data_IF_948181938652
#
_entry.id   IF_948181938652
#
_cell.length_a   1.000
_cell.length_b   1.000
_cell.length_c   1.000
_cell.angle_alpha   90.00
_cell.angle_beta   90.00
_cell.angle_gamma   90.00
#
_symmetry.space_group_name_H-M   'P 1'
#
loop_
_entity.id
_entity.type
_entity.pdbx_description
1 polymer ?
#
# COMPACT_ATOMS: atom_id res chain seq x y z
N UNK A 1 -12.38 -24.11 28.48
CA UNK A 1 -12.18 -23.63 26.55
C UNK A 1 -12.24 -25.33 26.07
N UNK A 2 -13.46 -24.91 25.17
CA UNK A 2 -13.74 -27.14 24.68
C UNK A 2 -12.10 -27.59 23.92
N UNK A 3 -12.07 -28.32 24.41
CA UNK A 3 -11.07 -29.19 23.56
C UNK A 3 -10.92 -29.43 21.99
N UNK A 4 -12.40 -28.72 21.64
CA UNK A 4 -12.49 -28.90 19.92
C UNK A 4 -10.85 -28.28 19.51
N UNK A 5 -11.04 -27.18 19.89
CA UNK A 5 -10.26 -26.08 19.29
C UNK A 5 -8.77 -26.51 18.75
N UNK A 6 -8.16 -27.48 19.55
CA UNK A 6 -6.72 -27.71 19.57
C UNK A 6 -6.70 -28.15 18.20
N UNK A 7 -7.07 -28.58 17.33
CA UNK A 7 -6.53 -29.26 16.02
C UNK A 7 -7.01 -28.52 14.88
N UNK A 8 -7.81 -27.35 15.33
CA UNK A 8 -8.03 -26.65 13.81
C UNK A 8 -7.00 -25.93 13.43
N UNK A 9 -6.96 -26.51 11.81
CA UNK A 9 -5.44 -26.34 11.31
C UNK A 9 -5.74 -25.26 10.28
N UNK A 10 -5.62 -23.99 10.70
CA UNK A 10 -6.34 -22.98 9.82
C UNK A 10 -4.89 -22.59 8.62
N UNK A 11 -5.45 -22.58 7.47
CA UNK A 11 -4.67 -22.29 5.97
C UNK A 11 -4.79 -20.61 5.82
N UNK A 12 -3.24 -20.08 5.99
CA UNK A 12 -3.49 -18.28 5.65
C UNK A 12 -2.29 -18.35 4.41
N UNK A 13 -3.08 -17.55 3.39
CA UNK A 13 -2.26 -17.59 1.93
C UNK A 13 -2.04 -15.61 1.71
N UNK A 14 -1.11 -15.65 1.66
CA UNK A 14 -0.91 -14.52 1.24
C UNK A 14 -0.32 -13.90 -0.29
N UNK A 15 -0.76 -12.87 -0.60
CA UNK A 15 -1.23 -13.11 -2.51
C UNK A 15 0.20 -12.53 -2.83
N UNK A 16 0.95 -11.87 -2.01
CA UNK A 16 1.78 -10.99 -2.67
C UNK A 16 3.02 -12.03 -3.60
N UNK A 17 2.91 -13.42 -3.27
CA UNK A 17 3.99 -14.18 -3.92
C UNK A 17 3.68 -15.29 -4.41
N UNK A 18 2.39 -15.91 -2.99
CA UNK A 18 2.66 -17.59 -2.77
C UNK A 18 1.37 -18.55 -3.28
N UNK A 19 0.78 -17.76 -3.89
CA UNK A 19 -0.28 -18.95 -4.52
C UNK A 19 0.37 -19.91 -5.09
N UNK A 20 0.87 -19.58 -6.49
CA UNK A 20 1.97 -20.44 -7.24
C UNK A 20 2.80 -21.70 -6.48
N UNK A 21 3.70 -21.03 -5.15
CA UNK A 21 4.36 -21.87 -4.36
C UNK A 21 3.39 -22.71 -3.61
N UNK A 22 2.48 -22.68 -2.95
CA UNK A 22 1.47 -23.04 -2.15
C UNK A 22 0.72 -23.85 -3.16
N UNK A 23 0.85 -24.53 -4.26
CA UNK A 23 -0.22 -24.54 -5.40
C UNK A 23 1.05 -25.75 -5.49
N UNK A 24 1.93 -25.77 -5.53
CA UNK A 24 3.22 -26.80 -5.83
C UNK A 24 3.57 -27.71 -4.39
N UNK A 25 3.46 -26.69 -3.31
CA UNK A 25 3.42 -27.29 -2.08
C UNK A 25 2.75 -28.96 -1.70
N UNK A 26 1.05 -28.75 -2.30
CA UNK A 26 0.02 -29.59 -2.38
C UNK A 26 0.03 -30.63 -3.59
N UNK A 27 0.47 -29.95 -4.76
CA UNK A 27 1.35 -31.24 -5.79
C UNK A 27 2.72 -31.66 -5.03
N UNK A 28 3.28 -31.34 -4.76
CA UNK A 28 4.55 -32.30 -3.74
C UNK A 28 4.29 -33.44 -3.06
N UNK A 29 3.24 -32.70 -1.88
CA UNK A 29 2.68 -33.51 -1.30
C UNK A 29 2.04 -34.80 -2.07
N UNK A 30 0.68 -34.51 -2.81
CA UNK A 30 -0.20 -35.76 -3.17
C UNK A 30 0.92 -35.73 -4.67
N UNK A 31 2.03 -36.53 -4.94
CA UNK A 31 2.63 -36.48 -6.57
C UNK A 31 1.65 -37.42 -7.58
N UNK A 32 0.86 -38.51 -6.55
CA UNK A 32 -0.06 -39.48 -7.08
C UNK A 32 -1.04 -38.68 -8.26
N UNK A 33 -2.15 -37.73 -7.25
CA UNK A 33 -3.27 -37.22 -7.90
C UNK A 33 -2.21 -35.97 -8.87
N UNK A 34 -1.45 -35.52 -8.51
CA UNK A 34 -0.89 -34.25 -8.94
C UNK A 34 0.26 -34.89 -10.09
N UNK A 35 0.77 -36.49 -10.70
CA UNK A 35 1.45 -36.30 -11.10
C UNK A 35 1.77 -35.44 -12.94
N UNK A 36 0.31 -35.42 -13.52
CA UNK A 36 0.56 -34.66 -14.91
C UNK A 36 0.76 -33.46 -14.48
N UNK A 37 0.69 -32.71 -13.48
CA UNK A 37 0.95 -31.57 -13.32
C UNK A 37 2.70 -31.35 -12.42
N UNK A 38 3.33 -32.07 -11.79
CA UNK A 38 4.26 -31.95 -11.58
C UNK A 38 5.77 -32.65 -13.33
N UNK A 39 4.87 -33.23 -14.04
CA UNK A 39 5.31 -33.54 -14.92
C UNK A 39 5.26 -32.12 -16.41
N UNK A 40 4.42 -31.56 -16.62
CA UNK A 40 4.06 -30.39 -16.83
C UNK A 40 5.06 -29.24 -16.36
N UNK A 41 5.29 -29.11 -15.10
CA UNK A 41 6.54 -28.12 -14.66
C UNK A 41 7.73 -28.62 -14.78
N UNK A 42 7.71 -30.12 -14.79
CA UNK A 42 9.74 -30.45 -15.61
C UNK A 42 9.95 -30.17 -16.90
N UNK A 43 8.84 -30.63 -17.42
CA UNK A 43 8.65 -30.12 -18.84
C UNK A 43 8.98 -28.49 -19.59
N UNK A 44 8.22 -28.10 -18.81
CA UNK A 44 8.40 -26.62 -18.86
C UNK A 44 10.00 -25.81 -18.33
N UNK A 45 10.79 -27.05 -17.51
CA UNK A 45 11.97 -26.47 -17.35
C UNK A 45 12.72 -26.70 -18.15
N UNK A 46 12.97 -28.12 -18.50
CA UNK A 46 13.69 -29.12 -19.33
C UNK A 46 13.37 -28.65 -20.55
N UNK A 47 12.77 -28.56 -21.34
CA UNK A 47 12.10 -28.69 -22.95
C UNK A 47 10.89 -27.28 -22.79
N UNK A 48 11.38 -26.40 -23.45
CA UNK A 48 9.86 -24.83 -23.30
C UNK A 48 9.11 -25.33 -24.42
N UNK A 49 10.02 -25.66 -25.60
CA UNK A 49 9.00 -26.32 -26.84
C UNK A 49 8.13 -27.36 -27.00
N UNK A 50 8.63 -28.26 -26.17
CA UNK A 50 7.73 -29.73 -25.79
C UNK A 50 6.29 -29.21 -24.69
N UNK A 51 6.53 -28.03 -24.04
CA UNK A 51 5.43 -27.18 -23.07
C UNK A 51 4.47 -26.54 -23.67
N UNK A 52 5.49 -25.91 -24.65
CA UNK A 52 4.56 -24.45 -25.68
C UNK A 52 3.11 -25.55 -26.34
N UNK A 53 4.09 -26.69 -27.32
CA UNK A 53 3.06 -27.54 -27.84
C UNK A 53 1.80 -28.23 -26.90
N UNK A 54 1.98 -28.86 -25.72
CA UNK A 54 0.82 -29.25 -24.63
C UNK A 54 0.16 -27.97 -24.30
N UNK A 55 0.45 -27.31 -24.54
CA UNK A 55 0.20 -25.77 -23.60
C UNK A 55 -1.56 -26.05 -23.01
N UNK A 56 -2.20 -26.18 -23.76
CA UNK A 56 -3.58 -26.75 -23.65
C UNK A 56 -3.94 -27.08 -22.44
N UNK A 57 -3.25 -28.81 -22.34
CA UNK A 57 -3.20 -29.97 -21.80
C UNK A 57 -2.70 -29.51 -20.41
N UNK A 58 -1.48 -28.52 -20.01
CA UNK A 58 -1.32 -28.33 -19.27
C UNK A 58 -1.72 -27.50 -17.88
N UNK A 59 -2.25 -26.68 -19.02
CA UNK A 59 -2.93 -25.61 -18.30
C UNK A 59 -4.39 -25.79 -17.51
N UNK A 60 -5.06 -26.96 -18.29
CA UNK A 60 -6.00 -27.26 -17.55
C UNK A 60 -5.83 -28.03 -16.18
N UNK A 61 -4.91 -28.69 -16.16
CA UNK A 61 -3.99 -29.45 -14.98
C UNK A 61 -3.37 -28.10 -14.15
N UNK A 62 -2.81 -27.34 -14.49
CA UNK A 62 -2.42 -26.10 -13.27
C UNK A 62 -3.73 -25.02 -12.76
N UNK A 63 -5.32 -25.38 -13.90
CA UNK A 63 -6.15 -24.49 -13.09
C UNK A 63 -6.99 -25.03 -12.25
N UNK A 64 -6.92 -26.78 -12.44
CA UNK A 64 -7.72 -27.99 -11.41
C UNK A 64 -6.43 -27.80 -10.13
N UNK A 65 -5.24 -27.27 -10.54
CA UNK A 65 -4.68 -27.24 -8.92
C UNK A 65 -4.57 -26.38 -8.23
N UNK A 66 -5.09 -25.37 -9.15
CA UNK A 66 -5.12 -24.03 -8.46
C UNK A 66 -6.16 -23.73 -7.78
N UNK A 67 -7.49 -23.96 -8.15
CA UNK A 67 -9.17 -23.94 -7.77
C UNK A 67 -8.74 -25.01 -6.40
N UNK A 68 -7.88 -26.17 -6.39
CA UNK A 68 -7.91 -27.02 -5.18
C UNK A 68 -7.06 -26.27 -4.45
N UNK A 69 -6.34 -25.88 -4.66
CA UNK A 69 -5.52 -25.06 -3.76
C UNK A 69 -6.20 -23.51 -3.20
N UNK A 70 -7.09 -23.16 -3.50
CA UNK A 70 -8.02 -21.87 -3.12
C UNK A 70 -8.71 -22.86 -2.06
N UNK A 71 -9.48 -23.89 -2.44
CA UNK A 71 -10.61 -24.35 -2.10
C UNK A 71 -9.92 -25.18 -0.39
N UNK A 72 -8.28 -24.87 -0.22
CA UNK A 72 -7.94 -25.28 1.11
C UNK A 72 -7.09 -24.20 2.01
N UNK A 73 -7.72 -22.67 1.33
CA UNK A 73 -7.79 -21.51 2.06
C UNK A 73 -8.67 -20.96 2.94
N UNK A 74 -8.35 -20.87 4.29
CA UNK A 74 -9.33 -20.39 5.71
C UNK A 74 -9.31 -19.24 5.26
N UNK A 75 -8.00 -18.22 5.10
CA UNK A 75 -7.73 -16.88 5.07
C UNK A 75 -6.85 -16.22 3.49
N UNK A 76 -6.96 -15.04 3.04
CA UNK A 76 -6.55 -14.84 2.54
C UNK A 76 -6.12 -13.18 2.61
N UNK A 77 -4.81 -12.93 3.02
CA UNK A 77 -4.27 -11.95 3.00
C UNK A 77 -3.66 -10.90 1.97
N UNK A 78 -3.67 -9.74 1.44
CA UNK A 78 -3.32 -9.15 0.67
C UNK A 78 -3.50 -7.64 0.22
N UNK A 79 -2.73 -7.26 -0.46
CA UNK A 79 -3.37 -5.52 -0.85
C UNK A 79 -4.75 -5.49 -0.77
N UNK A 80 -5.28 -4.44 -0.97
CA UNK A 80 -7.00 -4.41 -1.62
C UNK A 80 -6.81 -4.67 -3.04
N UNK A 81 -5.92 -4.69 -4.23
CA UNK A 81 -6.19 -4.15 -5.87
C UNK A 81 -5.24 -5.98 -5.87
N UNK A 82 -5.19 -6.73 -4.97
CA UNK A 82 -4.32 -7.89 -5.25
C UNK A 82 -5.51 -8.97 -4.91
N UNK A 83 -6.54 -8.72 -3.90
CA UNK A 83 -7.41 -9.34 -3.25
C UNK A 83 -8.56 -9.23 -4.09
N UNK A 84 -8.79 -8.08 -4.77
CA UNK A 84 -9.56 -7.75 -6.16
C UNK A 84 -9.54 -9.01 -7.31
N UNK A 85 -7.98 -8.82 -7.40
CA UNK A 85 -7.64 -9.19 -8.75
C UNK A 85 -7.74 -10.93 -8.50
N UNK A 86 -7.55 -11.19 -7.16
CA UNK A 86 -7.47 -12.57 -6.82
C UNK A 86 -9.01 -12.94 -6.78
N UNK A 87 -10.00 -12.34 -6.20
CA UNK A 87 -11.76 -12.63 -6.56
C UNK A 87 -12.47 -12.67 -7.97
N UNK A 88 -11.39 -12.30 -8.80
CA UNK A 88 -11.58 -12.22 -10.42
C UNK A 88 -11.17 -13.53 -11.10
N UNK A 89 -10.15 -14.04 -10.32
CA UNK A 89 -9.49 -15.79 -10.63
C UNK A 89 -9.83 -16.68 -9.99
N UNK A 90 -10.52 -16.74 -9.02
CA UNK A 90 -11.44 -17.79 -8.06
C UNK A 90 -12.49 -17.91 -7.71
N UNK A 91 -13.03 -19.22 -7.10
CA UNK A 91 -14.24 -18.98 -6.21
C UNK A 91 -14.15 -18.53 -4.67
N UNK A 92 -13.35 -17.99 -4.65
CA UNK A 92 -13.25 -17.37 -3.02
C UNK A 92 -14.00 -16.91 -2.69
N UNK A 93 -14.90 -17.04 -1.42
CA UNK A 93 -16.21 -16.50 -0.79
C UNK A 93 -15.98 -15.74 0.36
N UNK A 94 -15.05 -14.93 1.10
CA UNK A 94 -14.96 -14.46 2.50
C UNK A 94 -16.62 -14.12 3.29
N UNK A 95 -16.60 -14.80 4.57
CA UNK A 95 -17.50 -14.15 5.58
C UNK A 95 -17.33 -13.28 5.84
N UNK A 96 -16.16 -13.07 6.28
CA UNK A 96 -15.35 -11.87 7.12
C UNK A 96 -14.22 -11.02 6.19
N UNK A 97 -14.37 -9.79 6.04
CA UNK A 97 -13.34 -8.50 5.51
C UNK A 97 -12.42 -8.07 6.80
N UNK A 98 -11.70 -7.92 6.94
CA UNK A 98 -10.55 -7.14 7.49
C UNK A 98 -9.67 -6.28 7.00
N UNK A 99 -10.16 -4.44 7.22
CA UNK A 99 -8.82 -3.88 6.31
C UNK A 99 -8.47 -2.91 7.56
N UNK A 100 -7.48 -3.47 7.65
CA UNK A 100 -5.97 -2.75 8.79
C UNK A 100 -5.55 -1.39 8.01
N UNK A 101 -5.07 -0.64 8.67
CA UNK A 101 -4.65 0.65 7.76
C UNK A 101 -5.68 1.60 7.19
N UNK A 102 -6.70 1.45 7.11
CA UNK A 102 -7.97 1.58 6.47
C UNK A 102 -8.17 2.91 6.20
N UNK A 103 -7.33 4.22 7.31
CA UNK A 103 -7.21 5.65 6.83
C UNK A 103 -6.18 6.12 5.86
N UNK A 104 -5.44 5.30 5.07
CA UNK A 104 -4.41 5.56 4.43
C UNK A 104 -5.22 4.95 3.19
N UNK A 105 -6.05 4.63 2.85
CA UNK A 105 -6.77 3.97 1.75
C UNK A 105 -7.76 5.23 1.24
N UNK A 106 -7.96 5.23 0.14
CA UNK A 106 -8.81 6.30 -0.49
C UNK A 106 -9.68 5.83 -0.35
N UNK A 107 -10.78 6.71 -0.49
CA UNK A 107 -12.72 6.16 -0.39
C UNK A 107 -12.76 5.15 -1.05
N UNK A 108 -12.14 5.50 -2.77
CA UNK A 108 -12.37 4.17 -3.30
C UNK A 108 -11.86 2.75 -3.26
N UNK A 109 -10.51 3.16 -2.68
CA UNK A 109 -9.95 2.05 -2.70
C UNK A 109 -10.71 0.93 -1.01
N UNK A 110 -10.96 2.11 -0.16
CA UNK A 110 -11.65 1.19 1.35
C UNK A 110 -12.95 0.17 0.73
N UNK A 111 -13.57 0.89 -0.16
CA UNK A 111 -14.46 -0.43 -0.42
C UNK A 111 -14.53 -1.30 -1.91
N UNK A 112 -13.97 -1.54 -2.57
CA UNK A 112 -13.42 -2.17 -3.60
C UNK A 112 -13.76 -3.78 -2.69
N UNK A 113 -13.18 -3.93 -1.84
CA UNK A 113 -13.09 -5.35 -1.26
C UNK A 113 -14.74 -5.82 -0.68
N UNK A 114 -15.48 -4.73 -0.59
CA UNK A 114 -17.43 -4.51 0.14
C UNK A 114 -17.99 -4.50 -1.43
N UNK A 115 -17.52 -4.18 -2.31
CA UNK A 115 -17.97 -3.97 -3.69
C UNK A 115 -18.15 -5.40 -4.10
N UNK A 116 -16.67 -6.15 -4.25
CA UNK A 116 -16.51 -7.72 -4.56
C UNK A 116 -17.32 -8.68 -4.00
N UNK A 117 -17.21 -8.58 -2.59
CA UNK A 117 -18.13 -9.40 -1.84
C UNK A 117 -18.80 -8.83 -0.88
N UNK A 118 -20.16 -8.39 -1.23
CA UNK A 118 -21.04 -7.87 -0.63
C UNK A 118 -21.65 -8.29 -0.14
N UNK A 119 -21.73 -9.95 0.61
CA UNK A 119 -22.37 -10.57 1.84
C UNK A 119 -20.93 -10.44 2.82
N UNK A 120 -19.80 -10.41 2.30
CA UNK A 120 -19.12 -10.41 3.66
C UNK A 120 -19.64 -9.21 4.80
N UNK A 121 -19.25 -9.73 6.10
CA UNK A 121 -18.85 -8.93 7.16
C UNK A 121 -17.60 -7.89 6.68
N UNK A 122 -17.41 -6.62 6.77
CA UNK A 122 -16.43 -5.63 6.87
C UNK A 122 -16.31 -5.10 8.51
N UNK A 123 -14.48 -5.01 8.75
CA UNK A 123 -14.18 -4.76 10.08
C UNK A 123 -13.42 -3.19 9.31
N UNK A 124 -12.80 -2.47 9.54
CA UNK A 124 -12.14 -1.28 9.10
C UNK A 124 -11.33 -0.85 10.70
N UNK A 125 -10.28 -0.66 10.62
CA UNK A 125 -9.05 -0.50 11.52
C UNK A 125 -8.23 0.65 11.25
N UNK A 126 -8.02 1.68 11.99
CA UNK A 126 -7.08 2.09 11.34
C UNK A 126 -6.99 3.31 12.49
N UNK A 127 -5.92 4.39 12.53
CA UNK A 127 -5.81 5.72 13.25
C UNK A 127 -5.93 7.32 12.39
N UNK A 128 -6.68 7.88 12.18
CA UNK A 128 -7.02 8.91 11.23
C UNK A 128 -5.93 10.36 11.71
N UNK A 129 -5.38 10.21 12.20
CA UNK A 129 -4.08 11.02 13.08
C UNK A 129 -2.84 10.36 12.65
N UNK A 130 -2.71 9.33 12.41
CA UNK A 130 -1.27 8.87 11.11
C UNK A 130 -2.04 9.22 9.77
N UNK A 131 -0.85 8.45 8.68
CA UNK A 131 -1.09 9.15 7.58
C UNK A 131 -1.83 8.89 6.83
N UNK A 132 -2.38 9.64 5.87
CA UNK A 132 -3.65 9.52 5.06
C UNK A 132 -3.54 9.10 4.07
N UNK A 133 -4.12 9.01 2.86
CA UNK A 133 -3.93 8.20 1.59
C UNK A 133 -3.28 9.50 0.58
N UNK A 134 -2.20 9.09 -0.24
CA UNK A 134 -1.35 10.09 -1.08
C UNK A 134 -1.82 10.51 -2.05
N UNK A 135 -1.98 11.60 -2.27
CA UNK A 135 -2.38 12.48 -3.52
C UNK A 135 -1.32 12.55 -4.27
N UNK A 136 -0.62 12.01 -5.29
CA UNK A 136 0.17 12.25 -6.42
C UNK A 136 0.03 13.42 -6.94
N UNK A 137 -1.56 13.49 -7.03
CA UNK A 137 -1.76 15.28 -8.12
C UNK A 137 -2.32 16.40 -7.41
N UNK A 138 -2.33 16.26 -6.03
CA UNK A 138 -2.40 17.82 -4.84
C UNK A 138 -1.52 18.68 -5.40
N UNK A 139 -0.16 18.39 -5.83
CA UNK A 139 1.26 19.52 -5.93
C UNK A 139 1.51 19.87 -7.05
N UNK A 140 0.72 19.08 -8.23
CA UNK A 140 1.10 19.22 -9.68
C UNK A 140 0.70 20.61 -9.82
N UNK A 141 2.22 21.75 -10.29
CA UNK A 141 1.28 22.86 -11.01
C UNK A 141 1.04 23.00 -11.83
N UNK A 142 0.94 22.33 -13.14
CA UNK A 142 0.50 21.81 -13.88
C UNK A 142 -0.90 21.46 -13.98
N UNK A 143 -1.64 20.68 -13.00
CA UNK A 143 -2.93 19.63 -13.29
C UNK A 143 -2.97 19.94 -11.81
N UNK A 144 -4.65 20.83 -11.65
CA UNK A 144 -4.77 20.55 -10.16
C UNK A 144 -7.04 19.98 -10.58
N UNK A 145 -6.44 18.64 -10.46
CA UNK A 145 -7.71 18.19 -10.54
C UNK A 145 -8.87 19.03 -9.09
N UNK A 146 -10.29 18.65 -9.38
CA UNK A 146 -11.05 19.49 -9.21
C UNK A 146 -11.33 18.92 -7.14
N UNK A 147 -10.61 17.72 -7.34
CA UNK A 147 -11.11 16.82 -6.04
C UNK A 147 -9.46 16.49 -5.28
N UNK A 148 -8.95 16.90 -5.39
CA UNK A 148 -6.96 17.11 -4.80
C UNK A 148 -7.43 16.41 -3.48
N UNK A 149 -7.30 17.81 -2.92
CA UNK A 149 -7.67 17.16 -1.10
C UNK A 149 -8.70 15.88 -1.07
N UNK A 150 -9.62 16.06 -1.63
CA UNK A 150 -11.44 15.01 -1.27
C UNK A 150 -10.39 13.71 -1.41
N UNK A 151 -9.61 13.81 -2.37
CA UNK A 151 -8.95 12.08 -2.74
C UNK A 151 -8.16 11.62 -1.41
N UNK A 152 -7.35 12.77 -0.85
CA UNK A 152 -6.73 12.58 0.79
C UNK A 152 -7.07 11.93 1.91
N UNK A 153 -8.76 11.93 1.78
CA UNK A 153 -9.88 12.03 2.87
C UNK A 153 -10.25 10.55 2.59
N UNK A 154 -10.14 9.76 3.50
CA UNK A 154 -10.64 8.05 3.64
C UNK A 154 -11.42 8.18 4.07
N UNK A 155 -12.49 6.64 3.56
CA UNK A 155 -13.67 6.62 4.44
C UNK A 155 -13.42 6.67 5.44
N UNK A 156 -12.60 6.27 6.21
CA UNK A 156 -12.50 5.51 7.43
C UNK A 156 -12.88 7.31 8.39
N UNK A 157 -11.90 8.19 8.11
CA UNK A 157 -11.76 9.82 8.61
C UNK A 157 -13.02 9.97 8.39
N UNK A 158 -14.04 9.85 7.01
CA UNK A 158 -15.00 10.61 7.27
C UNK A 158 -15.89 9.74 8.14
N UNK A 159 -15.83 8.48 8.42
CA UNK A 159 -16.82 7.93 9.62
C UNK A 159 -16.57 8.78 10.81
N UNK A 160 -15.18 8.83 11.11
CA UNK A 160 -15.11 9.07 11.99
C UNK A 160 -15.38 10.48 12.25
N UNK A 161 -15.34 11.50 11.37
CA UNK A 161 -16.33 13.17 11.67
C UNK A 161 -17.61 12.53 11.53
N UNK A 162 -18.18 11.79 11.22
CA UNK A 162 -19.40 11.52 10.90
C UNK A 162 -19.94 10.60 12.97
N UNK A 163 -18.80 10.48 14.01
CA UNK A 163 -19.11 10.05 14.84
C UNK A 163 -19.51 8.53 14.96
N UNK A 164 -19.38 7.69 13.56
CA UNK A 164 -19.28 6.49 14.11
C UNK A 164 -18.26 5.64 14.19
N UNK A 165 -17.16 5.99 14.82
CA UNK A 165 -16.66 5.55 15.82
C UNK A 165 -16.89 4.16 16.62
N UNK A 166 -17.02 2.77 16.35
CA UNK A 166 -16.96 1.55 17.33
C UNK A 166 -16.48 1.86 18.21
N UNK A 167 -14.91 1.73 18.47
CA UNK A 167 -14.53 1.72 19.74
C UNK A 167 -12.96 2.18 19.43
N UNK A 168 -11.84 2.62 20.66
CA UNK A 168 -10.92 3.11 20.40
C UNK A 168 -9.97 2.56 21.48
N UNK A 169 -8.35 1.67 20.90
CA UNK A 169 -7.85 1.12 21.57
C UNK A 169 -6.58 1.67 22.16
N UNK A 170 -6.26 0.99 23.26
CA UNK A 170 -4.95 2.08 24.11
C UNK A 170 -3.92 1.36 23.66
N UNK A 171 -2.42 2.36 23.90
CA UNK A 171 -2.06 2.21 23.29
C UNK A 171 -0.81 1.22 24.53
N UNK A 172 0.15 0.22 23.84
CA UNK A 172 0.67 -0.22 24.65
C UNK A 172 2.20 -0.70 24.18
N UNK A 173 2.42 -0.39 23.43
CA UNK A 173 3.79 -0.27 22.65
C UNK A 173 5.25 0.64 23.60
N UNK A 174 4.64 2.09 23.50
CA UNK A 174 6.05 2.66 24.33
C UNK A 174 6.50 2.59 25.57
N UNK A 175 7.56 1.98 25.91
CA UNK A 175 8.05 1.24 27.17
C UNK A 175 8.47 2.38 28.28
N UNK A 176 8.25 2.75 29.69
CA UNK A 176 8.06 4.09 30.03
C UNK A 176 9.65 4.12 30.04
N UNK A 177 10.42 5.44 30.76
CA UNK A 177 11.54 5.79 31.18
C UNK A 177 12.53 5.11 32.06
N UNK A 178 11.31 4.38 32.71
CA UNK A 178 12.02 3.66 33.99
C UNK A 178 11.77 2.08 33.52
N UNK A 179 12.14 2.38 33.04
CA UNK A 179 12.38 0.54 32.09
C UNK A 179 14.45 -0.16 32.38
N UNK A 180 14.09 -1.34 32.18
CA UNK A 180 15.32 -1.54 32.21
C UNK A 180 16.58 -1.33 30.93
N UNK A 181 15.48 -1.24 29.72
CA UNK A 181 16.36 -1.12 28.45
C UNK A 181 17.04 0.43 28.43
N UNK A 182 15.64 1.29 28.97
CA UNK A 182 16.21 2.84 29.22
C UNK A 182 17.60 2.86 29.69
N UNK A 183 17.10 2.37 31.10
CA UNK A 183 18.55 2.33 32.30
C UNK A 183 19.79 1.42 31.54
N UNK A 184 19.84 0.58 30.73
CA UNK A 184 21.16 0.37 30.39
C UNK A 184 21.63 1.05 29.49
N UNK A 185 20.45 1.46 28.40
CA UNK A 185 21.16 2.55 27.31
C UNK A 185 21.68 3.71 27.82
N UNK A 186 21.03 4.43 29.22
CA UNK A 186 21.16 5.90 30.06
C UNK A 186 22.70 5.33 30.27
N UNK A 187 23.43 4.43 31.54
CA UNK A 187 23.91 3.79 31.57
C UNK A 187 25.38 4.55 30.94
N UNK A 188 25.16 3.44 29.38
CA UNK A 188 26.09 3.18 27.98
C UNK A 188 26.02 4.81 27.63
N UNK A 189 25.30 5.85 27.48
CA UNK A 189 25.49 6.98 26.49
C UNK A 189 26.34 7.68 28.08
N UNK A 190 25.76 7.49 28.96
CA UNK A 190 26.70 8.13 30.37
C UNK A 190 28.34 7.83 29.85
N UNK A 191 28.16 6.82 29.88
CA UNK A 191 30.05 6.14 30.00
C UNK A 191 30.45 6.78 29.28
N UNK A 192 29.95 6.64 27.48
CA UNK A 192 30.27 6.70 26.29
C UNK A 192 30.88 8.40 26.22
N UNK A 193 29.55 9.22 26.34
CA UNK A 193 29.38 10.72 26.42
C UNK A 193 29.41 11.35 27.53
N UNK A 194 30.78 11.61 28.31
CA UNK A 194 31.03 11.60 30.42
C UNK A 194 30.36 12.94 29.99
N UNK A 195 29.90 13.92 29.30
CA UNK A 195 28.87 14.94 29.53
C UNK A 195 27.37 15.63 29.02
N UNK A 196 27.12 14.01 28.65
CA UNK A 196 25.69 13.98 28.36
C UNK A 196 24.82 13.61 29.94
N UNK A 197 24.37 14.42 30.68
CA UNK A 197 23.49 14.19 31.56
C UNK A 197 22.33 13.95 30.46
N UNK A 198 21.96 12.71 30.23
CA UNK A 198 20.57 12.17 29.67
C UNK A 198 19.66 11.28 29.96
N UNK A 199 18.87 11.84 30.67
CA UNK A 199 17.49 10.75 31.54
C UNK A 199 16.70 10.41 30.52
N UNK A 200 16.52 10.81 29.19
CA UNK A 200 15.27 10.50 28.10
C UNK A 200 16.03 9.06 27.01
N UNK A 201 14.94 8.66 26.70
CA UNK A 201 15.00 7.53 26.28
C UNK A 201 15.26 7.82 25.17
N UNK A 202 14.99 9.29 24.37
CA UNK A 202 14.95 9.65 22.91
C UNK A 202 16.26 10.52 23.17
N UNK A 203 17.59 10.89 21.99
CA UNK A 203 18.46 11.94 21.95
C UNK A 203 18.15 12.29 20.28
N UNK A 204 18.61 13.34 20.27
CA UNK A 204 18.40 14.02 19.20
C UNK A 204 20.50 14.62 18.95
N UNK A 205 20.87 14.44 17.76
CA UNK A 205 22.08 13.80 17.47
C UNK A 205 21.97 14.76 16.10
N UNK A 206 23.04 15.89 15.99
CA UNK A 206 23.67 16.41 15.29
C UNK A 206 24.86 16.22 14.78
N UNK A 207 24.97 15.04 13.87
CA UNK A 207 26.68 14.79 13.24
C UNK A 207 27.33 16.02 12.73
N UNK A 208 28.51 16.55 12.90
CA UNK A 208 29.47 17.38 12.34
C UNK A 208 29.47 17.12 10.86
N UNK A 209 29.93 17.81 9.52
CA UNK A 209 29.89 17.97 8.80
C UNK A 209 28.68 17.27 7.72
N UNK A 210 27.73 17.56 8.40
CA UNK A 210 26.56 16.99 7.71
C UNK A 210 25.94 17.97 6.35
N UNK A 211 26.57 16.85 5.70
CA UNK A 211 26.43 18.25 4.15
C UNK A 211 25.26 17.29 3.21
N UNK A 212 23.98 17.74 3.22
CA UNK A 212 23.20 16.74 1.85
C UNK A 212 23.46 16.79 0.67
N UNK A 213 23.72 15.70 -0.17
CA UNK A 213 23.49 15.19 -1.57
C UNK A 213 22.58 15.48 -2.39
N UNK A 214 22.06 15.65 -3.60
CA UNK A 214 21.12 16.06 -4.10
C UNK A 214 20.99 14.54 -5.11
N UNK A 215 20.32 13.71 -5.44
CA UNK A 215 20.56 12.85 -6.36
C UNK A 215 18.93 12.41 -7.38
N UNK A 216 18.75 12.80 -8.49
CA UNK A 216 17.79 13.26 -8.43
C UNK A 216 16.35 13.65 -8.02
N UNK A 217 15.49 13.66 -7.60
CA UNK A 217 14.39 13.43 -6.43
C UNK A 217 14.37 13.56 -5.31
N UNK A 218 15.86 12.59 -4.76
CA UNK A 218 15.94 12.20 -3.66
C UNK A 218 16.96 12.91 -2.75
N UNK A 219 16.73 13.14 -1.67
CA UNK A 219 18.52 13.18 -0.65
C UNK A 219 19.34 12.16 -0.35
N UNK A 220 20.51 12.49 0.02
CA UNK A 220 21.23 11.65 1.55
C UNK A 220 22.04 12.55 2.24
N UNK A 221 22.69 11.78 2.88
CA UNK A 221 23.57 12.67 4.31
C UNK A 221 24.59 11.72 4.57
N UNK A 222 25.75 11.75 3.66
CA UNK A 222 26.28 10.28 4.54
C UNK A 222 27.53 10.56 5.44
N UNK A 223 27.73 11.63 6.33
CA UNK A 223 27.75 11.98 7.41
C UNK A 223 26.80 11.33 8.72
N UNK A 224 25.44 12.07 8.15
CA UNK A 224 24.41 10.91 9.13
C UNK A 224 24.53 9.68 9.22
N UNK A 225 24.41 9.08 7.76
CA UNK A 225 24.41 7.61 7.74
C UNK A 225 25.57 7.23 8.70
N UNK A 226 26.70 7.27 8.04
CA UNK A 226 28.23 7.27 8.68
C UNK A 226 27.87 6.85 10.31
N UNK A 227 27.26 8.09 10.45
CA UNK A 227 27.61 8.27 11.84
C UNK A 227 26.43 7.16 12.43
N UNK A 228 24.94 6.63 12.00
CA UNK A 228 24.12 6.16 12.62
C UNK A 228 24.23 4.60 12.52
N UNK A 229 25.45 4.24 10.75
CA UNK A 229 25.84 2.96 11.08
C UNK A 229 27.02 2.51 12.23
N UNK A 230 27.87 3.12 12.09
CA UNK A 230 29.11 3.64 13.24
C UNK A 230 28.46 3.17 15.30
N UNK A 231 27.31 4.15 15.05
CA UNK A 231 26.54 4.03 16.28
C UNK A 231 25.57 2.82 16.51
N UNK A 232 24.76 1.87 15.52
CA UNK A 232 24.45 0.16 15.71
C UNK A 232 25.46 -0.49 15.89
N UNK A 233 26.95 -0.29 15.25
CA UNK A 233 27.63 -1.75 15.54
C UNK A 233 28.28 -1.26 17.02
N UNK A 234 28.18 0.22 17.78
CA UNK A 234 28.42 0.41 19.15
C UNK A 234 27.31 -0.55 20.03
N UNK A 235 26.02 -0.58 19.39
CA UNK A 235 25.21 -0.73 20.68
C UNK A 235 25.22 -2.46 20.40
N UNK A 236 25.69 -3.10 19.24
CA UNK A 236 25.29 -4.49 19.37
C UNK A 236 26.74 -4.89 19.94
N UNK A 237 27.94 -4.33 19.99
CA UNK A 237 29.35 -4.65 20.28
C UNK A 237 29.88 -4.53 21.72
N UNK A 238 29.46 -3.00 21.97
CA UNK A 238 29.80 -2.33 23.30
C UNK A 238 28.20 -2.36 24.41
N UNK A 239 27.14 -1.92 24.01
CA UNK A 239 26.31 -1.74 25.09
C UNK A 239 25.51 -3.36 25.29
N UNK A 240 25.86 -4.42 24.08
CA UNK A 240 24.93 -5.70 24.28
C UNK A 240 23.52 -5.44 24.60
N UNK A 241 22.67 -4.18 23.47
CA UNK A 241 21.71 -4.16 23.86
C UNK A 241 20.59 -5.59 23.25
N UNK A 242 19.71 -5.81 24.08
CA UNK A 242 18.69 -6.72 24.39
C UNK A 242 17.32 -6.36 24.60
N UNK A 243 16.27 -7.52 23.81
CA UNK A 243 14.93 -6.73 23.52
C UNK A 243 13.99 -6.72 24.62
N UNK A 244 12.87 -5.86 24.76
CA UNK A 244 12.34 -5.05 25.77
C UNK A 244 11.51 -5.87 26.66
N UNK A 245 11.07 -7.04 25.93
CA UNK A 245 10.18 -8.25 26.58
C UNK A 245 11.03 -9.50 26.58
N UNK A 246 11.83 -10.08 26.21
CA UNK A 246 12.88 -10.82 26.31
C UNK A 246 14.08 -10.38 26.39
N UNK A 247 14.95 -10.67 27.41
CA UNK A 247 16.19 -10.43 27.57
C UNK A 247 17.45 -11.35 26.81
N UNK A 248 17.06 -12.54 26.71
CA UNK A 248 17.47 -13.36 26.40
C UNK A 248 17.97 -13.01 24.77
N UNK A 249 16.99 -12.25 24.27
CA UNK A 249 17.33 -12.05 23.05
C UNK A 249 18.15 -10.75 22.12
N UNK A 250 18.66 -10.27 21.65
CA UNK A 250 19.09 -8.98 21.13
C UNK A 250 18.10 -8.16 20.40
N UNK A 251 18.13 -6.79 20.69
CA UNK A 251 17.19 -5.69 20.41
C UNK A 251 17.21 -5.83 18.99
N UNK A 252 16.03 -5.20 18.28
CA UNK A 252 15.88 -5.01 16.26
C UNK A 252 16.13 -3.50 16.46
N UNK A 253 16.62 -3.07 15.46
CA UNK A 253 16.62 -1.84 14.78
C UNK A 253 16.05 -1.38 13.99
N UNK A 254 15.49 -0.32 13.98
CA UNK A 254 14.64 0.08 12.39
C UNK A 254 15.35 1.58 12.49
N UNK A 255 15.93 1.49 10.99
CA UNK A 255 16.37 3.15 10.38
C UNK A 255 15.19 3.76 9.54
N UNK A 256 14.65 4.64 10.03
CA UNK A 256 13.61 5.54 9.25
C UNK A 256 14.57 6.91 8.48
N UNK A 257 14.17 6.70 7.16
CA UNK A 257 14.74 8.03 6.14
C UNK A 257 13.86 8.32 5.80
N UNK A 258 13.51 9.49 5.33
CA UNK A 258 12.54 10.24 4.14
C UNK A 258 12.53 9.73 2.69
N UNK A 259 14.14 10.08 2.43
CA UNK A 259 14.35 9.44 1.34
C UNK A 259 15.00 8.06 0.49
N UNK A 260 14.73 7.92 -0.40
CA UNK A 260 15.04 6.97 -1.02
C UNK A 260 16.96 6.15 -1.07
N UNK A 261 17.19 7.42 -1.37
CA UNK A 261 18.61 7.85 -1.79
C UNK A 261 19.40 7.81 -0.47
N UNK A 262 18.75 7.92 0.48
CA UNK A 262 19.72 7.29 1.58
C UNK A 262 18.94 6.49 2.28
N UNK A 263 18.32 5.63 2.21
CA UNK A 263 17.95 4.43 2.14
C UNK A 263 18.88 3.26 1.74
N UNK A 264 19.58 3.81 0.67
CA UNK A 264 20.30 3.13 -0.38
C UNK A 264 21.32 3.20 -0.04
N UNK A 265 21.63 4.35 0.78
CA UNK A 265 22.70 4.34 1.38
C UNK A 265 23.02 3.46 2.86
N UNK A 266 22.50 3.80 3.21
CA UNK A 266 22.31 2.52 4.36
C UNK A 266 22.04 1.23 4.13
N UNK A 267 21.71 0.76 3.25
CA UNK A 267 21.60 -0.59 2.33
C UNK A 267 23.30 -0.89 2.57
N UNK A 268 23.77 -0.10 1.57
CA UNK A 268 25.32 -0.39 0.90
C UNK A 268 25.82 -0.31 2.25
N UNK A 269 25.68 0.47 3.24
CA UNK A 269 26.82 0.69 4.43
C UNK A 269 26.60 -0.73 5.03
N UNK A 270 25.56 -0.89 5.49
CA UNK A 270 25.01 -1.95 6.33
C UNK A 270 25.56 -3.62 5.62
N UNK A 271 25.61 -3.85 3.78
CA UNK A 271 26.42 -4.72 3.34
C UNK A 271 27.73 -4.65 3.40
N UNK A 272 28.46 -3.78 4.07
CA UNK A 272 30.11 -3.72 3.97
C UNK A 272 30.40 -4.28 5.58
N UNK A 273 28.78 -4.22 6.66
CA UNK A 273 29.50 -4.74 7.83
C UNK A 273 29.26 -6.58 7.58
N UNK A 274 29.83 -6.82 9.03
CA UNK A 274 29.99 -8.57 9.25
C UNK A 274 28.75 -9.30 9.57
N UNK A 275 28.60 -9.97 10.06
CA UNK A 275 27.36 -10.95 10.53
C UNK A 275 28.03 -10.89 12.16
N UNK A 276 28.86 -10.83 12.61
CA UNK A 276 29.69 -10.52 13.77
C UNK A 276 29.55 -8.98 14.67
N UNK A 277 29.91 -8.38 13.70
CA UNK A 277 29.73 -6.88 13.43
C UNK A 277 27.93 -6.43 14.49
N UNK A 278 27.50 -6.73 13.12
CA UNK A 278 25.84 -6.49 13.24
C UNK A 278 24.84 -7.43 12.78
N UNK A 279 24.33 -8.14 13.85
CA UNK A 279 23.50 -9.20 12.99
C UNK A 279 22.36 -8.82 11.97
N UNK A 280 22.41 -9.12 10.49
CA UNK A 280 21.55 -8.18 9.52
C UNK A 280 20.53 -8.65 9.63
N UNK A 281 19.89 -9.53 10.04
CA UNK A 281 18.21 -9.99 10.19
C UNK A 281 17.37 -9.06 11.31
N UNK A 282 18.74 -8.40 12.29
CA UNK A 282 17.46 -7.45 13.41
C UNK A 282 17.91 -6.27 13.56
N UNK A 283 18.29 -5.22 11.83
CA UNK A 283 18.71 -4.04 11.28
C UNK A 283 18.01 -4.23 9.96
N UNK A 284 16.57 -3.42 10.24
CA UNK A 284 15.68 -2.67 9.08
C UNK A 284 15.99 -1.29 8.68
N UNK A 285 15.71 -1.26 7.36
CA UNK A 285 16.00 0.51 6.90
C UNK A 285 15.03 0.58 5.61
N UNK A 286 13.99 1.69 6.59
CA UNK A 286 12.80 1.78 5.72
C UNK A 286 12.46 3.29 5.18
N UNK A 287 11.82 3.43 4.71
CA UNK A 287 11.49 5.32 4.12
C UNK A 287 10.07 5.27 5.11
N UNK A 288 10.19 6.05 5.80
CA UNK A 288 8.99 6.94 6.84
C UNK A 288 7.51 6.11 6.30
N UNK A 289 7.51 6.42 4.81
CA UNK A 289 6.20 6.45 4.14
C UNK A 289 5.89 4.63 4.04
N UNK A 290 6.67 4.08 4.40
CA UNK A 290 6.79 1.96 4.38
C UNK A 290 6.39 1.67 5.55
N UNK A 291 6.62 2.81 6.23
CA UNK A 291 7.15 2.19 8.12
C UNK A 291 6.10 1.98 8.71
N UNK A 292 4.89 2.63 8.24
CA UNK A 292 3.73 2.20 9.22
C UNK A 292 3.48 0.81 9.82
N UNK A 293 3.09 0.61 10.96
CA UNK A 293 2.77 -0.44 11.41
C UNK A 293 4.15 -1.64 11.82
N UNK A 294 5.60 -1.01 11.53
CA UNK A 294 6.68 -1.45 11.71
C UNK A 294 6.89 -1.38 13.14
N UNK A 295 7.44 -1.91 13.82
CA UNK A 295 8.19 -1.56 15.38
C UNK A 295 9.53 -2.23 15.56
N UNK A 296 10.13 -1.86 16.64
CA UNK A 296 11.76 -2.54 16.79
C UNK A 296 11.75 -1.45 18.03
N UNK A 297 12.73 -1.96 19.07
CA UNK A 297 13.16 -1.82 20.25
C UNK A 297 13.83 -0.43 20.37
N UNK A 298 14.60 -0.34 18.97
CA UNK A 298 15.40 0.93 18.79
C UNK A 298 14.77 1.95 17.42
N UNK A 299 14.29 2.74 17.30
CA UNK A 299 14.40 3.58 16.38
C UNK A 299 15.25 4.88 15.94
N UNK A 300 15.86 4.89 14.89
CA UNK A 300 17.01 5.68 14.13
C UNK A 300 16.49 6.78 13.13
N UNK A 301 15.79 7.79 13.91
CA UNK A 301 15.46 8.73 12.63
C UNK A 301 16.56 9.35 12.31
N UNK A 302 16.60 9.28 10.87
CA UNK A 302 17.56 10.77 10.07
C UNK A 302 17.12 11.33 9.23
N UNK A 303 17.02 12.61 9.58
CA UNK A 303 16.18 13.67 8.59
C UNK A 303 16.84 14.00 7.35
N UNK A 304 18.33 13.48 7.53
CA UNK A 304 18.98 13.69 5.96
C UNK A 304 19.22 15.26 5.96
N UNK A 305 18.63 16.02 6.00
CA UNK A 305 18.62 17.43 5.83
C UNK A 305 19.47 18.27 6.49
N UNK A 306 20.38 19.16 6.57
CA UNK A 306 21.20 20.19 6.77
C UNK A 306 20.62 21.91 6.62
N UNK A 307 20.18 21.95 5.47
CA UNK A 307 19.61 23.53 5.15
C UNK A 307 17.88 24.02 5.10
N UNK A 308 17.52 23.09 5.03
CA UNK A 308 15.61 23.59 4.78
C UNK A 308 15.15 22.94 4.92
N UNK A 309 13.66 22.96 5.67
CA UNK A 309 12.30 22.17 6.07
C UNK A 309 11.47 21.35 4.86
N UNK A 310 11.96 20.13 5.36
CA UNK A 310 11.51 18.57 4.49
C UNK A 310 10.30 18.94 3.56
N UNK A 311 10.64 18.28 2.54
CA UNK A 311 9.56 17.73 1.18
C UNK A 311 9.97 16.23 0.81
N UNK A 312 9.06 15.33 1.72
CA UNK A 312 9.00 13.86 1.37
C UNK A 312 9.28 13.69 -0.32
N UNK A 313 9.67 12.50 -0.84
CA UNK A 313 10.23 11.72 -1.74
C UNK A 313 8.73 11.71 -2.54
N UNK A 314 7.44 12.25 -2.08
CA UNK A 314 5.99 12.61 -3.02
C UNK A 314 5.77 14.19 -3.27
N UNK A 315 7.01 15.08 -2.68
CA UNK A 315 6.68 16.66 -2.68
C UNK A 315 6.05 17.44 -1.60
N UNK A 316 6.18 16.71 -0.93
CA UNK A 316 4.96 17.30 0.44
C UNK A 316 5.85 17.96 1.22
N UNK A 317 5.30 19.23 1.91
CA UNK A 317 6.12 19.86 2.63
C UNK A 317 5.08 19.50 3.86
N UNK A 318 6.13 18.46 4.94
CA UNK A 318 5.59 18.62 6.19
C UNK A 318 6.37 18.95 7.44
N UNK A 319 5.75 19.96 7.64
CA UNK A 319 5.89 21.09 9.18
C UNK A 319 5.45 19.48 10.35
N UNK A 320 6.56 18.96 10.97
CA UNK A 320 6.41 17.50 11.98
C UNK A 320 5.80 18.56 13.05
N UNK A 321 6.22 19.87 13.46
CA UNK A 321 5.97 20.95 14.28
C UNK A 321 4.22 20.55 14.11
N UNK A 322 3.47 20.84 12.91
CA UNK A 322 2.14 21.39 13.07
C UNK A 322 1.67 20.15 12.25
N UNK A 323 0.46 19.05 12.52
CA UNK A 323 0.22 18.60 11.67
C UNK A 323 -0.71 19.35 11.11
N UNK A 324 -1.27 19.42 10.06
CA UNK A 324 -2.47 19.69 8.84
C UNK A 324 -3.73 19.55 9.74
N UNK A 325 -4.28 21.02 10.75
CA UNK A 325 -5.67 20.56 11.49
C UNK A 325 -6.47 21.47 10.83
N UNK A 326 -7.28 20.52 9.78
CA UNK A 326 -8.53 21.03 8.82
C UNK A 326 -9.46 21.43 10.21
N UNK A 327 -9.25 22.66 10.71
CA UNK A 327 -10.28 23.30 11.27
C UNK A 327 -11.32 23.58 10.21
N UNK A 328 -12.56 22.71 11.18
CA UNK A 328 -13.93 22.41 11.13
C UNK A 328 -15.02 23.91 11.55
N UNK A 329 -14.13 24.55 12.23
CA UNK A 329 -14.69 26.04 12.78
C UNK A 329 -15.15 26.93 11.71
N UNK A 330 -14.64 26.80 11.04
CA UNK A 330 -15.56 27.91 9.78
C UNK A 330 -16.69 27.54 9.28
N UNK A 331 -17.55 26.03 9.27
CA UNK A 331 -18.51 25.45 8.95
C UNK A 331 -19.74 26.00 9.20
N UNK A 332 -19.65 26.87 10.01
CA UNK A 332 -20.96 27.66 10.75
C UNK A 332 -21.62 28.38 9.59
N UNK A 333 -22.61 27.71 8.62
CA UNK A 333 -23.61 28.44 7.77
C UNK A 333 -23.35 30.11 8.02
N UNK A 334 -22.63 31.21 7.84
CA UNK A 334 -22.89 32.33 7.76
C UNK A 334 -23.99 32.79 6.77
N UNK A 335 -25.43 32.97 6.72
CA UNK A 335 -25.91 33.34 5.60
C UNK A 335 -25.74 34.86 5.70
N UNK A 336 -24.93 35.17 4.49
CA UNK A 336 -24.67 36.91 4.34
C UNK A 336 -25.48 36.62 2.92
N UNK A 337 -26.42 37.59 3.33
CA UNK A 337 -27.84 37.93 2.17
C UNK A 337 -26.71 38.68 0.74
N UNK A 338 -27.24 38.02 -0.46
CA UNK A 338 -26.87 38.45 -1.54
C UNK A 338 -26.67 39.58 -2.24
N UNK A 339 -25.97 40.81 -2.02
CA UNK A 339 -24.97 41.56 -2.61
C UNK A 339 -24.24 41.72 -3.33
N UNK A 340 -23.59 40.89 -3.06
CA UNK A 340 -22.22 40.85 -3.47
C UNK A 340 -21.80 39.95 -4.47
N UNK A 341 -22.50 39.36 -5.47
CA UNK A 341 -22.01 38.47 -6.30
C UNK A 341 -21.92 38.36 -7.80
N UNK A 342 -21.70 39.94 -7.88
CA UNK A 342 -21.08 40.33 -9.34
C UNK A 342 -19.41 40.31 -9.85
N UNK A 343 -18.75 40.22 -8.44
CA UNK A 343 -17.21 40.47 -8.84
C UNK A 343 -15.93 39.96 -8.58
N UNK A 344 -16.54 38.72 -8.30
CA UNK A 344 -15.38 37.18 -7.79
C UNK A 344 -15.14 36.46 -9.08
N UNK A 345 -15.98 36.53 -10.02
CA UNK A 345 -15.86 35.91 -11.15
C UNK A 345 -14.77 36.59 -12.25
N UNK A 346 -13.66 36.53 -12.68
CA UNK A 346 -12.82 36.78 -13.51
C UNK A 346 -13.36 36.28 -14.77
N UNK A 347 -14.05 37.68 -15.73
CA UNK A 347 -14.48 37.33 -16.86
C UNK A 347 -13.68 36.58 -17.90
N UNK A 348 -14.63 35.78 -18.10
CA UNK A 348 -14.28 34.20 -18.86
C UNK A 348 -12.86 35.44 -20.29
N UNK A 349 -12.03 34.13 -20.17
CA UNK A 349 -10.99 34.52 -21.38
C UNK A 349 -11.28 33.98 -22.47
N UNK A 350 -11.75 35.22 -23.72
CA UNK A 350 -12.26 34.81 -24.84
C UNK A 350 -11.14 33.91 -25.68
N UNK A 351 -10.03 33.66 -25.76
CA UNK A 351 -9.14 32.80 -25.88
C UNK A 351 -9.35 31.16 -25.68
N UNK A 352 -9.61 31.45 -24.21
CA UNK A 352 -10.08 29.71 -23.76
C UNK A 352 -11.93 29.70 -24.14
N UNK A 353 -12.15 30.85 -24.27
CA UNK A 353 -13.59 29.81 -25.10
C UNK A 353 -13.48 30.04 -26.36
N UNK A 354 -13.08 29.94 -27.36
CA UNK A 354 -12.78 29.54 -28.70
C UNK A 354 -12.15 28.43 -28.70
N UNK A 355 -10.70 28.03 -28.42
CA UNK A 355 -10.42 26.44 -27.53
C UNK A 355 -11.25 25.84 -27.45
N UNK A 356 -12.59 25.99 -26.70
CA UNK A 356 -13.15 24.96 -25.50
C UNK A 356 -14.73 25.14 -26.89
N UNK A 357 -14.61 25.74 -27.68
CA UNK A 357 -15.62 25.90 -28.52
C UNK A 357 -15.28 24.90 -29.58
N UNK A 358 -13.89 25.29 -30.20
CA UNK A 358 -12.95 24.33 -31.15
C UNK A 358 -13.38 22.79 -30.73
N UNK A 359 -12.64 22.44 -29.39
CA UNK A 359 -12.86 21.08 -28.95
C UNK A 359 -14.25 20.57 -28.72
N UNK A 360 -15.33 21.25 -28.62
CA UNK A 360 -16.77 20.87 -28.49
C UNK A 360 -17.19 20.31 -29.69
N UNK A 361 -17.05 21.42 -30.93
CA UNK A 361 -17.00 21.14 -32.45
C UNK A 361 -16.55 19.84 -32.84
N UNK A 362 -15.17 19.80 -32.73
CA UNK A 362 -14.47 18.34 -32.87
C UNK A 362 -14.93 17.00 -32.55
N UNK A 363 -15.62 17.34 -30.99
CA UNK A 363 -16.15 16.25 -30.81
C UNK A 363 -17.30 15.90 -31.13
N UNK A 364 -18.11 16.84 -31.43
CA UNK A 364 -18.78 16.56 -32.05
C UNK A 364 -19.33 16.01 -33.65
N UNK A 365 -18.49 16.27 -34.43
CA UNK A 365 -18.11 16.01 -35.56
C UNK A 365 -17.42 14.24 -35.64
N UNK A 366 -17.13 14.16 -34.38
CA UNK A 366 -16.16 12.37 -34.41
C UNK A 366 -17.58 11.68 -33.66
N UNK A 367 -18.58 12.24 -33.13
CA UNK A 367 -19.91 11.98 -33.18
C UNK A 367 -21.13 11.62 -33.81
N UNK A 368 -21.02 12.59 -34.64
CA UNK A 368 -21.78 12.47 -36.10
C UNK A 368 -20.60 11.68 -37.44
N UNK A 369 -20.15 11.29 -37.14
CA UNK A 369 -19.10 10.60 -38.35
C UNK A 369 -19.56 9.21 -37.64
N UNK A 370 -19.15 8.70 -36.33
CA UNK A 370 -19.23 7.39 -35.81
C UNK A 370 -21.27 7.23 -36.04
N UNK A 371 -21.82 7.76 -36.29
CA UNK A 371 -23.49 7.79 -36.41
C UNK A 371 -23.34 7.55 -38.00
N UNK A 372 -22.76 8.26 -38.70
CA UNK A 372 -22.83 7.70 -40.39
C UNK A 372 -22.69 6.10 -40.16
N UNK A 373 -21.21 5.68 -39.65
CA UNK A 373 -20.70 4.58 -39.55
C UNK A 373 -21.67 3.72 -39.34
N UNK A 374 -22.12 3.53 -37.92
CA UNK A 374 -23.27 2.92 -37.35
C UNK A 374 -24.44 2.17 -38.40
N UNK A 375 -24.97 3.83 -38.94
CA UNK A 375 -25.99 3.66 -40.04
C UNK A 375 -25.55 2.96 -41.49
N UNK A 376 -24.65 2.99 -41.99
CA UNK A 376 -24.10 2.09 -43.54
C UNK A 376 -24.09 0.82 -42.34
N UNK A 377 -23.29 0.50 -41.85
CA UNK A 377 -22.80 -1.57 -41.29
C UNK A 377 -24.51 -2.04 -41.39
N UNK A 378 -25.16 -1.34 -40.36
CA UNK A 378 -27.00 -1.70 -40.57
C UNK A 378 -27.62 -1.89 -41.49
N UNK A 379 -27.64 -1.22 -42.99
CA UNK A 379 -27.94 -0.92 -44.15
C UNK A 379 -27.46 -2.64 -45.58
N UNK A 380 -26.11 -2.93 -45.00
CA UNK A 380 -25.24 -3.88 -45.82
C UNK A 380 -25.58 -5.41 -45.38
N UNK A 381 -26.54 -5.50 -44.29
CA UNK A 381 -26.63 -6.84 -43.97
C UNK A 381 -27.72 -7.62 -43.85
N UNK A 382 -28.68 -6.99 -44.35
CA UNK A 382 -30.10 -7.51 -45.13
C UNK A 382 -30.46 -7.31 -46.34
N UNK A 383 -29.71 -8.29 -46.78
CA UNK A 383 -30.01 -8.96 -48.08
C UNK A 383 -29.77 -10.36 -48.77
N UNK A 384 -30.51 -11.29 -48.97
CA UNK A 384 -30.15 -12.53 -49.24
C UNK A 384 -29.62 -13.65 -48.67
N UNK A 385 -30.33 -14.87 -48.15
CA UNK A 385 -30.97 -15.82 -48.84
C UNK A 385 -32.41 -16.71 -48.14
N UNK A 386 -33.62 -16.03 -48.82
CA UNK A 386 -34.69 -17.55 -48.48
C UNK A 386 -34.63 -17.93 -50.29
N UNK A 387 -35.13 -19.06 -49.88
CA UNK A 387 -35.20 -19.95 -51.18
C UNK A 387 -36.14 -21.17 -50.28
N UNK A 388 -37.46 -21.81 -51.28
CA UNK A 388 -38.86 -22.86 -50.44
C UNK A 388 -38.74 -22.95 -49.19
N UNK A 389 -40.31 -22.78 -49.34
CA UNK A 389 -41.40 -23.31 -50.18
C UNK A 389 -42.93 -23.42 -49.38
N UNK A 390 -43.96 -23.06 -50.27
CA UNK A 390 -45.30 -22.88 -50.01
C UNK A 390 -45.86 -23.82 -48.77
N UNK A 391 -46.65 -23.35 -47.83
CA UNK A 391 -47.85 -24.12 -47.41
C UNK A 391 -48.43 -23.42 -46.05
N UNK A 392 -49.38 -22.72 -46.66
CA UNK A 392 -50.45 -22.38 -46.13
C UNK A 392 -51.02 -22.82 -44.26
N UNK A 393 -52.09 -21.41 -44.03
CA UNK A 393 -52.76 -21.64 -42.64
C UNK A 393 -52.57 -22.89 -41.41
N UNK A 394 -52.80 -22.20 -40.35
CA UNK A 394 -53.58 -22.13 -39.00
C UNK A 394 -53.31 -21.72 -37.69
N UNK A 395 -54.28 -21.18 -37.44
CA UNK A 395 -54.50 -20.39 -35.85
C UNK A 395 -53.49 -20.86 -35.01
N UNK A 396 -53.59 -20.32 -33.83
CA UNK A 396 -52.73 -21.04 -32.49
C UNK A 396 -52.34 -19.81 -31.44
N UNK A 397 -53.47 -19.32 -30.53
CA UNK A 397 -53.01 -18.64 -29.67
C UNK A 397 -52.78 -19.40 -28.52
N UNK A 398 -51.32 -18.95 -27.40
CA UNK A 398 -51.54 -19.06 -26.13
C UNK A 398 -50.16 -18.24 -25.76
#
# INVERSE_FOLDING_TARGET
MPSDLANLKITILCISSHLSEFARGIAKADKRTWSGVIVAWNEKKKDPDAFAVNRVKHQAGFHRLMEYAVSQVDIVVGTPVALVEFAQHTEFVPQLIVVDEAARLTENLSLVLQAQWQSAFSVYISDTQQFPPIGLTVEQRDFKPVFSYQRQISLFHRMENGGRILARTRQRRLVGSNHVLCRKFHDWVQKKFTRWGCLSATLLIRPDNSEETKSGNSFSNPANANFAVQLIVQLYQAAGIVEACDFSRRASIIILTPYKAQRRMYDLLLLELTEAEVPKTLVEVRTIDVSPSHEANIIILDWTFASEPVTADDGIERDVLRPPRVDFSGSKRVKQNSANREDVFAKPDKHKNAMRKHFCDAMRGLREVKKDQDVKEVIESDGQDQAGDDGNADEGNW
#
